data_IF_105023754041
#
_entry.id   IF_105023754041
#
_cell.length_a   1.000
_cell.length_b   1.000
_cell.length_c   1.000
_cell.angle_alpha   90.00
_cell.angle_beta   90.00
_cell.angle_gamma   90.00
#
_symmetry.space_group_name_H-M   'P 1'
#
loop_
_entity.id
_entity.type
_entity.pdbx_description
1 polymer ?
#
# COMPACT_ATOMS: atom_id res chain seq x y z
N UNK A 1 10.73 13.06 4.40
CA UNK A 1 11.40 11.95 3.15
C UNK A 1 12.87 12.52 3.16
N UNK A 2 13.65 11.94 3.77
CA UNK A 2 15.38 12.26 3.67
C UNK A 2 15.56 11.76 2.54
N UNK A 3 16.53 12.34 1.53
CA UNK A 3 17.32 11.60 0.33
C UNK A 3 18.26 11.50 0.80
N UNK A 4 19.17 10.04 0.67
CA UNK A 4 19.75 9.22 0.63
C UNK A 4 20.86 9.89 -0.76
N UNK A 5 22.06 10.83 -0.25
CA UNK A 5 22.74 11.01 -1.73
C UNK A 5 23.83 10.13 -1.78
N UNK A 6 24.27 8.83 -3.22
CA UNK A 6 25.11 8.35 -2.90
C UNK A 6 25.53 9.23 -4.46
N UNK A 7 26.75 9.18 -4.45
CA UNK A 7 27.64 9.59 -5.35
C UNK A 7 28.10 8.44 -6.84
N UNK A 8 27.30 8.60 -7.64
CA UNK A 8 27.55 8.19 -9.12
C UNK A 8 25.91 8.22 -10.07
N UNK A 9 25.69 8.88 -10.82
CA UNK A 9 25.40 8.97 -11.98
C UNK A 9 23.63 7.98 -11.87
N UNK A 10 23.20 8.00 -11.09
CA UNK A 10 21.64 8.16 -11.48
C UNK A 10 20.81 8.55 -9.66
N UNK A 11 20.18 9.61 -9.63
CA UNK A 11 19.23 9.74 -8.48
C UNK A 11 18.06 8.40 -8.30
N UNK A 12 18.47 7.90 -7.73
CA UNK A 12 17.37 6.78 -7.54
C UNK A 12 16.50 6.86 -6.09
N UNK A 13 15.51 7.39 -6.40
CA UNK A 13 14.57 7.87 -5.62
C UNK A 13 13.82 6.73 -4.86
N UNK A 14 14.21 5.76 -4.01
CA UNK A 14 13.69 4.91 -3.09
C UNK A 14 12.10 5.25 -2.02
N UNK A 15 11.13 4.59 -2.06
CA UNK A 15 10.23 4.95 -1.14
C UNK A 15 10.70 3.64 -0.10
N UNK A 16 11.30 4.02 0.88
CA UNK A 16 11.24 3.77 2.52
C UNK A 16 10.68 4.76 3.72
N UNK A 17 10.38 4.08 4.26
CA UNK A 17 9.32 4.35 5.98
C UNK A 17 10.69 4.27 6.54
N UNK A 18 11.10 5.17 7.50
CA UNK A 18 11.70 5.58 8.26
C UNK A 18 10.90 5.85 9.80
N UNK A 19 11.84 4.97 10.84
CA UNK A 19 11.09 5.33 12.05
C UNK A 19 12.66 5.50 12.84
N UNK A 20 13.03 5.84 13.82
CA UNK A 20 13.90 5.75 14.56
C UNK A 20 14.84 4.28 14.80
N UNK A 21 14.06 3.69 14.83
CA UNK A 21 14.23 2.54 15.86
C UNK A 21 14.40 1.48 14.43
N UNK A 22 13.55 1.28 13.25
CA UNK A 22 13.56 0.65 12.76
C UNK A 22 12.89 1.07 10.77
N UNK A 23 13.39 0.33 9.90
CA UNK A 23 13.30 0.57 8.23
C UNK A 23 12.78 -0.04 7.52
N UNK A 24 11.59 0.84 6.82
CA UNK A 24 10.67 -0.42 6.44
C UNK A 24 10.91 -0.04 4.24
N UNK A 25 11.12 -1.45 3.76
CA UNK A 25 11.47 -1.41 2.73
C UNK A 25 10.44 -2.22 1.44
N UNK A 26 9.81 -1.38 0.49
CA UNK A 26 9.09 -2.41 -0.06
C UNK A 26 9.81 -2.66 -1.87
N UNK A 27 10.26 -4.08 -1.90
CA UNK A 27 11.59 -4.35 -2.30
C UNK A 27 10.95 -4.82 -4.33
N UNK A 28 9.16 -4.78 -4.01
CA UNK A 28 8.74 -5.06 -5.34
C UNK A 28 9.09 -4.06 -6.51
N UNK A 29 9.59 -2.94 -6.47
CA UNK A 29 9.57 -2.14 -7.58
C UNK A 29 10.65 -2.26 -8.97
N UNK A 30 11.63 -2.08 -8.43
CA UNK A 30 13.21 -2.35 -9.67
C UNK A 30 14.24 -3.37 -8.89
N UNK A 31 14.16 -4.44 -9.65
CA UNK A 31 15.43 -5.13 -8.80
C UNK A 31 16.66 -4.78 -8.77
N UNK A 32 17.21 -3.97 -10.05
CA UNK A 32 18.27 -3.44 -10.11
C UNK A 32 18.81 -2.34 -8.84
N UNK A 33 17.87 -1.81 -8.68
CA UNK A 33 17.65 -0.26 -7.87
C UNK A 33 17.47 -1.11 -6.66
N UNK A 34 16.73 -2.05 -5.96
CA UNK A 34 16.74 -2.82 -4.93
C UNK A 34 18.40 -3.07 -4.16
N UNK A 35 19.10 -3.54 -5.00
CA UNK A 35 20.37 -3.69 -4.59
C UNK A 35 20.82 -2.61 -3.89
N UNK A 36 21.06 -1.91 -4.45
CA UNK A 36 21.87 -0.13 -4.52
C UNK A 36 20.67 0.51 -3.19
N UNK A 37 19.25 0.14 -2.59
CA UNK A 37 18.95 1.03 -2.18
C UNK A 37 19.08 -0.11 -0.51
N UNK A 38 19.59 -1.42 -0.68
CA UNK A 38 20.03 -2.21 0.50
C UNK A 38 20.92 -1.63 1.08
N UNK A 39 21.66 -2.17 0.02
CA UNK A 39 23.34 -1.70 0.44
C UNK A 39 23.47 0.00 0.90
N UNK A 40 22.93 0.74 0.59
CA UNK A 40 23.31 2.34 0.94
C UNK A 40 22.76 2.38 2.49
N UNK A 41 21.31 1.83 2.53
CA UNK A 41 20.74 1.88 3.27
C UNK A 41 21.54 1.29 4.73
N UNK A 42 21.57 -0.11 4.38
CA UNK A 42 22.88 -1.30 5.49
C UNK A 42 24.13 -0.05 5.59
N UNK A 43 24.94 0.27 4.62
CA UNK A 43 26.36 1.11 4.97
C UNK A 43 25.57 2.20 5.91
N UNK A 44 24.51 3.37 5.58
CA UNK A 44 24.11 4.25 6.66
C UNK A 44 23.99 3.69 8.11
N UNK A 45 23.16 2.66 7.93
CA UNK A 45 22.95 1.81 9.45
C UNK A 45 24.47 1.67 10.18
N UNK A 46 25.44 1.09 9.92
CA UNK A 46 26.43 0.37 10.07
C UNK A 46 27.03 1.59 10.30
N UNK A 47 27.23 2.87 9.53
CA UNK A 47 28.58 4.29 9.75
C UNK A 47 27.93 4.56 11.10
N UNK A 48 26.25 5.22 11.33
CA UNK A 48 26.22 5.33 12.43
C UNK A 48 25.69 4.88 13.81
N UNK A 49 26.24 3.20 13.78
CA UNK A 49 26.47 2.59 14.47
C UNK A 49 28.16 2.48 14.74
N UNK A 50 29.11 2.76 14.43
CA UNK A 50 30.44 2.54 14.08
C UNK A 50 30.62 4.19 14.94
N UNK A 51 29.95 5.25 14.34
CA UNK A 51 30.44 6.67 14.74
C UNK A 51 29.83 6.60 16.58
N UNK A 52 29.09 5.59 17.16
CA UNK A 52 29.06 5.44 18.87
C UNK A 52 29.90 5.40 19.43
N UNK A 53 30.64 6.70 20.30
CA UNK A 53 31.83 5.69 21.12
C UNK A 53 31.15 5.21 22.37
N UNK A 54 32.03 4.24 23.04
CA UNK A 54 31.24 3.58 24.25
C UNK A 54 31.21 4.60 25.67
N UNK A 55 30.99 5.45 25.17
CA UNK A 55 30.98 7.04 26.27
C UNK A 55 29.51 8.26 26.03
N UNK A 56 28.64 8.12 26.45
CA UNK A 56 28.04 8.51 26.70
C UNK A 56 26.29 8.23 27.06
N UNK A 57 25.79 8.64 28.35
CA UNK A 57 24.64 8.71 29.26
C UNK A 57 23.49 7.76 28.32
N UNK A 58 23.26 7.05 29.47
CA UNK A 58 21.73 6.64 29.26
C UNK A 58 20.28 7.30 29.05
N UNK A 59 20.33 7.55 27.74
CA UNK A 59 18.20 7.10 27.29
C UNK A 59 18.12 7.11 25.63
N UNK A 60 17.69 5.72 25.81
CA UNK A 60 16.99 5.22 24.27
C UNK A 60 17.95 5.43 23.17
N UNK A 61 19.34 4.82 22.89
CA UNK A 61 19.75 4.34 21.47
C UNK A 61 19.42 3.39 21.51
N UNK A 62 18.93 2.17 20.47
CA UNK A 62 18.78 0.89 20.16
C UNK A 62 20.40 0.68 19.47
N UNK A 63 20.89 -0.23 20.57
CA UNK A 63 21.85 -0.84 19.78
C UNK A 63 22.19 -1.48 18.50
N UNK A 64 20.93 -2.06 18.05
CA UNK A 64 20.43 -1.86 16.38
C UNK A 64 19.33 -1.66 16.14
N UNK A 65 19.43 -1.38 14.57
CA UNK A 65 18.15 -0.98 14.05
C UNK A 65 17.42 -2.29 13.26
N UNK A 66 16.29 -2.38 13.72
CA UNK A 66 15.46 -3.10 12.75
C UNK A 66 15.10 -2.96 11.21
N UNK A 67 15.57 -3.59 10.39
CA UNK A 67 15.07 -3.80 8.71
C UNK A 67 13.16 -4.52 8.27
N UNK A 68 12.47 -3.95 8.04
CA UNK A 68 11.32 -4.92 7.66
C UNK A 68 11.65 -4.38 5.87
N UNK A 69 11.55 -5.58 5.46
CA UNK A 69 11.49 -5.98 3.98
C UNK A 69 10.41 -7.03 3.67
N UNK A 70 9.22 -6.10 2.81
CA UNK A 70 7.95 -6.86 2.14
C UNK A 70 8.46 -7.02 1.00
N UNK A 71 7.28 -8.30 1.03
CA UNK A 71 7.26 -8.87 -0.12
C UNK A 71 8.72 -9.75 -0.79
N UNK A 72 9.51 -10.23 -0.03
CA UNK A 72 10.39 -11.04 -0.28
C UNK A 72 10.58 -12.35 -1.59
N UNK A 73 8.76 -12.73 -1.42
CA UNK A 73 8.32 -14.20 -2.09
C UNK A 73 8.49 -13.70 -3.38
N UNK A 74 8.63 -12.55 -4.18
CA UNK A 74 8.58 -12.40 -5.63
C UNK A 74 10.03 -11.50 -6.04
N UNK A 75 10.89 -11.92 -5.35
CA UNK A 75 12.25 -10.96 -5.53
C UNK A 75 13.38 -12.09 -5.93
N UNK A 76 13.76 -11.82 -6.94
CA UNK A 76 15.09 -12.09 -7.56
C UNK A 76 16.31 -13.38 -6.84
N UNK A 77 16.64 -14.10 -6.97
CA UNK A 77 17.24 -14.97 -6.37
C UNK A 77 18.57 -14.29 -6.03
N UNK A 78 19.20 -13.39 -6.79
CA UNK A 78 20.68 -12.64 -6.88
C UNK A 78 20.42 -11.90 -4.93
N UNK A 79 18.90 -11.05 -5.39
CA UNK A 79 18.37 -9.94 -3.57
C UNK A 79 18.59 -11.11 -2.80
N UNK A 80 18.31 -12.05 -2.60
CA UNK A 80 17.86 -12.97 -1.34
C UNK A 80 19.43 -13.56 -1.40
N UNK A 81 20.60 -14.01 -2.06
CA UNK A 81 21.56 -13.97 -1.85
C UNK A 81 22.65 -12.68 -0.98
N UNK A 82 22.19 -11.37 -1.24
CA UNK A 82 22.79 -10.03 -1.31
C UNK A 82 21.65 -10.16 0.38
N UNK A 83 20.38 -10.44 0.88
CA UNK A 83 19.63 -10.07 2.33
C UNK A 83 20.77 -10.88 2.92
N UNK A 84 20.82 -12.68 2.66
CA UNK A 84 21.59 -13.26 3.49
C UNK A 84 23.10 -12.60 3.81
N UNK A 85 24.22 -11.93 2.91
CA UNK A 85 25.06 -11.35 2.71
C UNK A 85 25.03 -10.34 3.94
N UNK A 86 24.03 -9.77 3.96
CA UNK A 86 23.76 -8.54 4.93
C UNK A 86 23.28 -9.08 6.29
N UNK A 87 22.94 -10.35 6.26
CA UNK A 87 22.38 -10.70 7.88
C UNK A 87 23.61 -10.84 8.55
N UNK A 88 24.50 -11.67 7.35
CA UNK A 88 25.69 -12.27 7.69
C UNK A 88 26.70 -11.46 8.28
N UNK A 89 27.18 -10.18 7.76
CA UNK A 89 28.06 -9.16 7.88
C UNK A 89 27.54 -8.20 8.69
N UNK A 90 26.39 -7.90 9.06
CA UNK A 90 25.84 -6.71 9.33
C UNK A 90 24.46 -7.24 10.77
N UNK A 91 24.99 -8.43 11.67
CA UNK A 91 24.35 -8.60 12.57
C UNK A 91 24.34 -8.16 13.90
N UNK A 92 25.71 -7.32 14.35
CA UNK A 92 25.54 -6.39 15.22
C UNK A 92 24.71 -5.24 15.11
N UNK A 93 24.95 -4.39 14.16
CA UNK A 93 24.44 -3.33 13.22
C UNK A 93 22.92 -3.11 13.13
N UNK A 94 22.02 -4.11 12.49
CA UNK A 94 21.22 -4.66 12.09
C UNK A 94 20.22 -5.68 12.21
N UNK A 95 19.14 -6.12 12.77
CA UNK A 95 17.76 -7.07 12.41
C UNK A 95 17.93 -7.47 11.72
N UNK A 96 17.00 -8.25 10.76
CA UNK A 96 15.97 -8.03 9.60
C UNK A 96 14.72 -8.68 9.66
N UNK A 97 13.55 -8.47 9.22
CA UNK A 97 12.48 -9.31 9.69
C UNK A 97 12.06 -9.19 8.16
N UNK A 98 11.93 -10.20 7.49
CA UNK A 98 11.13 -10.82 5.86
C UNK A 98 9.95 -10.73 6.26
N UNK A 99 8.67 -10.40 5.78
CA UNK A 99 7.71 -10.57 5.58
C UNK A 99 7.01 -11.09 4.19
N UNK A 100 6.52 -12.22 4.11
CA UNK A 100 5.96 -13.24 2.86
C UNK A 100 5.34 -13.53 3.16
N UNK A 101 4.35 -13.94 1.87
CA UNK A 101 2.96 -14.59 1.53
C UNK A 101 3.28 -15.95 1.44
N UNK A 102 4.54 -16.51 0.28
CA UNK A 102 4.77 -17.84 0.30
C UNK A 102 6.09 -18.24 0.92
N UNK A 103 6.39 -18.58 1.58
CA UNK A 103 7.84 -19.08 2.13
C UNK A 103 8.60 -20.34 0.69
N UNK A 104 7.78 -21.27 -0.19
CA UNK A 104 8.30 -21.82 -0.38
C UNK A 104 9.40 -21.22 -1.86
N UNK A 105 9.61 -19.65 -2.08
CA UNK A 105 9.96 -18.56 -2.94
C UNK A 105 11.20 -18.07 -2.01
N UNK A 106 11.48 -18.43 -0.75
CA UNK A 106 12.53 -18.36 -0.04
C UNK A 106 13.80 -19.07 -0.23
N UNK A 107 15.03 -19.03 -0.72
CA UNK A 107 16.21 -19.67 -0.80
C UNK A 107 16.32 -20.49 0.75
N UNK A 108 16.68 -21.50 1.30
CA UNK A 108 16.98 -22.15 2.02
C UNK A 108 18.38 -21.53 2.53
N UNK A 109 19.35 -20.72 2.32
CA UNK A 109 20.41 -20.27 2.66
C UNK A 109 19.74 -18.65 4.06
N UNK A 110 18.71 -18.17 3.45
CA UNK A 110 17.90 -16.98 3.95
C UNK A 110 16.98 -17.86 5.13
N UNK A 111 16.54 -18.87 4.74
CA UNK A 111 15.23 -19.64 5.76
C UNK A 111 16.25 -19.98 7.06
N UNK A 112 17.39 -20.74 6.59
CA UNK A 112 18.17 -21.13 7.99
C UNK A 112 18.81 -20.21 8.70
N UNK A 113 18.80 -19.10 8.94
CA UNK A 113 19.15 -17.62 9.39
C UNK A 113 18.15 -17.07 9.84
N UNK A 114 16.83 -17.12 9.84
CA UNK A 114 15.81 -17.05 10.58
C UNK A 114 14.86 -17.89 11.47
N UNK A 115 14.23 -16.85 12.17
CA UNK A 115 13.22 -17.40 12.97
C UNK A 115 11.98 -17.75 12.14
N UNK A 116 10.93 -18.85 11.47
CA UNK A 116 10.02 -18.90 11.37
C UNK A 116 8.66 -18.73 12.11
N UNK A 117 7.97 -17.14 11.61
CA UNK A 117 6.84 -17.31 12.56
C UNK A 117 5.48 -17.36 11.67
N UNK A 118 4.80 -17.87 11.38
CA UNK A 118 3.81 -18.32 10.77
C UNK A 118 2.35 -17.73 11.26
N UNK A 119 1.56 -16.92 10.13
CA UNK A 119 0.49 -16.15 10.36
C UNK A 119 -0.60 -16.96 9.48
N UNK A 120 -1.11 -17.72 10.45
CA UNK A 120 -2.45 -18.33 9.83
C UNK A 120 -3.42 -16.82 9.30
N UNK A 121 -4.41 -17.33 8.57
CA UNK A 121 -5.63 -16.99 8.14
C UNK A 121 -6.59 -17.33 9.30
N UNK A 122 -7.25 -16.21 9.36
CA UNK A 122 -8.00 -16.02 10.66
C UNK A 122 -9.20 -17.04 10.52
N UNK A 123 -9.92 -17.96 11.31
CA UNK A 123 -11.08 -18.75 10.89
C UNK A 123 -12.23 -17.20 10.57
N UNK A 124 -13.20 -17.90 10.31
CA UNK A 124 -14.69 -17.16 9.68
C UNK A 124 -15.07 -16.73 11.11
N UNK A 125 -15.62 -17.17 12.43
CA UNK A 125 -15.92 -16.81 14.05
C UNK A 125 -14.66 -15.74 14.54
N UNK A 126 -13.54 -15.76 13.95
CA UNK A 126 -12.79 -14.67 14.49
C UNK A 126 -12.74 -13.21 14.05
N UNK A 127 -13.07 -13.61 12.50
CA UNK A 127 -13.36 -12.48 11.72
C UNK A 127 -14.39 -11.79 12.05
N UNK A 128 -15.69 -12.80 12.09
CA UNK A 128 -17.04 -11.87 13.14
C UNK A 128 -16.85 -11.45 14.16
N UNK A 129 -16.66 -11.81 15.37
CA UNK A 129 -15.85 -10.84 16.38
C UNK A 129 -14.80 -9.39 16.37
N UNK A 130 -13.96 -9.29 14.88
CA UNK A 130 -13.40 -8.60 14.74
C UNK A 130 -14.20 -7.33 14.48
N UNK A 131 -15.42 -7.81 13.83
CA UNK A 131 -16.60 -6.70 12.79
C UNK A 131 -17.25 -6.09 13.87
N UNK A 132 -18.07 -7.32 14.78
CA UNK A 132 -18.65 -6.74 16.10
C UNK A 132 -17.72 -5.99 16.54
N UNK A 133 -16.57 -5.98 17.43
CA UNK A 133 -15.60 -4.64 17.58
C UNK A 133 -15.29 -3.82 17.36
N UNK A 134 -15.91 -3.70 15.78
CA UNK A 134 -15.48 -2.54 14.96
C UNK A 134 -16.92 -2.02 15.42
N UNK A 135 -18.21 -2.57 15.20
CA UNK A 135 -19.39 -1.76 14.83
C UNK A 135 -19.53 -0.74 16.18
N UNK A 136 -18.96 -1.71 17.82
CA UNK A 136 -19.11 -1.09 18.82
C UNK A 136 -18.15 0.10 19.05
N UNK A 137 -17.27 0.02 18.42
CA UNK A 137 -16.18 1.21 18.61
C UNK A 137 -16.55 2.32 17.77
N UNK A 138 -17.52 2.30 16.46
CA UNK A 138 -18.07 3.20 15.51
C UNK A 138 -18.88 3.29 15.98
N UNK A 139 -19.71 2.79 16.86
CA UNK A 139 -21.36 3.31 17.72
C UNK A 139 -21.97 3.01 16.35
N UNK A 140 -22.53 1.39 15.64
CA UNK A 140 -23.51 0.67 14.90
C UNK A 140 -23.85 -0.21 15.44
N UNK A 141 -25.11 -0.20 14.41
CA UNK A 141 -25.93 -1.98 15.37
C UNK A 141 -25.44 -2.71 14.11
N UNK A 142 -24.46 -3.85 14.28
CA UNK A 142 -24.44 -5.01 13.30
C UNK A 142 -25.00 -6.20 13.67
N UNK A 143 -25.65 -6.82 12.93
CA UNK A 143 -26.48 -8.08 13.28
C UNK A 143 -25.34 -9.30 12.58
N UNK A 144 -25.23 -10.29 13.76
CA UNK A 144 -24.08 -11.16 14.10
C UNK A 144 -24.89 -12.10 12.34
N UNK A 145 -25.74 -12.35 12.29
CA UNK A 145 -26.00 -12.95 10.99
C UNK A 145 -25.14 -12.16 9.66
N UNK A 146 -25.52 -10.95 9.43
CA UNK A 146 -25.24 -10.10 8.80
C UNK A 146 -23.38 -10.19 8.83
N UNK A 147 -22.76 -10.16 9.43
CA UNK A 147 -21.49 -9.98 9.76
C UNK A 147 -20.75 -11.70 9.68
N UNK A 148 -21.97 -12.52 9.61
CA UNK A 148 -21.61 -13.63 8.91
C UNK A 148 -21.41 -14.27 7.67
N UNK A 149 -22.39 -13.17 6.81
CA UNK A 149 -22.58 -13.26 5.24
C UNK A 149 -20.97 -12.49 5.06
N UNK A 150 -20.79 -11.22 5.76
CA UNK A 150 -19.07 -10.67 5.37
C UNK A 150 -18.31 -11.34 5.20
N UNK A 151 -17.95 -12.40 6.60
CA UNK A 151 -17.06 -12.94 7.01
C UNK A 151 -16.87 -14.43 6.06
N UNK A 152 -17.79 -14.82 5.64
CA UNK A 152 -17.64 -16.02 4.68
C UNK A 152 -17.43 -15.59 3.65
N UNK A 153 -17.89 -14.75 3.13
CA UNK A 153 -17.86 -13.97 1.23
C UNK A 153 -15.92 -13.43 1.26
N UNK A 154 -15.78 -13.18 2.41
CA UNK A 154 -14.22 -13.10 2.32
C UNK A 154 -13.37 -13.32 2.31
N UNK A 155 -13.40 -14.36 2.28
CA UNK A 155 -12.69 -15.96 2.44
C UNK A 155 -11.40 -15.72 2.56
N UNK A 156 -11.60 -15.87 4.48
CA UNK A 156 -10.62 -15.61 5.70
C UNK A 156 -9.79 -14.34 5.17
N UNK A 157 -10.04 -13.58 4.57
CA UNK A 157 -9.30 -12.34 4.51
C UNK A 157 -9.77 -11.23 5.31
N UNK A 158 -9.46 -11.07 6.46
CA UNK A 158 -9.96 -9.72 7.53
C UNK A 158 -9.81 -8.51 6.51
N UNK A 159 -8.40 -8.21 5.99
CA UNK A 159 -8.93 -6.32 5.13
C UNK A 159 -10.20 -6.75 4.27
N UNK A 160 -10.19 -7.70 3.65
CA UNK A 160 -11.59 -7.71 2.46
C UNK A 160 -12.62 -7.54 3.52
N UNK A 161 -12.93 -8.15 5.00
CA UNK A 161 -13.94 -8.23 5.60
C UNK A 161 -14.13 -6.92 5.74
N UNK A 162 -13.09 -6.11 6.62
CA UNK A 162 -13.47 -4.70 7.25
C UNK A 162 -14.02 -3.58 6.07
N UNK A 163 -13.26 -4.11 5.25
CA UNK A 163 -13.73 -2.51 3.66
C UNK A 163 -14.86 -3.60 3.05
N UNK A 164 -15.38 -4.72 3.21
CA UNK A 164 -16.52 -5.11 2.78
C UNK A 164 -17.73 -4.43 3.80
N UNK A 165 -17.58 -4.54 5.00
CA UNK A 165 -18.49 -3.78 6.10
C UNK A 165 -18.56 -1.91 6.07
N UNK A 166 -17.32 -1.56 5.09
CA UNK A 166 -17.03 -0.15 5.17
C UNK A 166 -18.18 0.26 4.29
N UNK A 167 -17.62 -0.46 2.75
CA UNK A 167 -18.84 -0.14 2.09
C UNK A 167 -20.01 -0.23 2.11
N UNK A 168 -20.23 -1.37 2.85
CA UNK A 168 -21.95 -1.66 3.44
C UNK A 168 -22.85 -0.02 3.95
N UNK A 169 -21.60 0.17 4.99
CA UNK A 169 -22.88 0.89 5.62
C UNK A 169 -22.67 2.09 5.10
N UNK A 170 -21.51 2.49 4.23
CA UNK A 170 -21.23 3.67 3.55
C UNK A 170 -22.19 3.66 2.42
N UNK A 171 -22.82 2.97 1.73
CA UNK A 171 -23.93 2.89 1.02
C UNK A 171 -25.17 2.49 1.35
N UNK A 172 -25.74 1.76 2.71
CA UNK A 172 -26.89 1.83 3.25
C UNK A 172 -26.80 1.35 4.73
N UNK A 173 -27.21 2.32 5.23
CA UNK A 173 -27.37 2.36 7.25
C UNK A 173 -28.60 2.60 7.51
N UNK A 174 -29.62 1.49 8.18
CA UNK A 174 -29.25 0.62 9.21
C UNK A 174 -29.14 -0.63 7.74
N UNK A 175 -28.80 -1.58 8.23
CA UNK A 175 -28.25 -2.76 7.40
C UNK A 175 -29.29 -3.62 6.96
N UNK A 176 -29.88 -3.65 5.81
CA UNK A 176 -30.68 -4.94 5.07
C UNK A 176 -30.37 -6.11 5.00
N UNK A 177 -30.79 -7.14 5.62
CA UNK A 177 -30.54 -9.04 5.22
C UNK A 177 -29.97 -9.00 3.90
N UNK A 178 -30.53 -8.65 3.20
CA UNK A 178 -30.22 -9.24 1.34
C UNK A 178 -29.51 -7.62 0.96
N UNK A 179 -28.36 -7.05 1.57
CA UNK A 179 -27.55 -6.03 0.94
C UNK A 179 -26.82 -6.60 0.04
N UNK A 180 -26.15 -6.49 -0.74
CA UNK A 180 -24.78 -6.67 -2.00
C UNK A 180 -24.03 -6.31 -1.34
N UNK A 181 -23.21 -7.35 -0.92
CA UNK A 181 -21.74 -7.22 0.18
C UNK A 181 -20.80 -6.68 -1.31
N UNK A 182 -19.61 -5.85 -1.42
CA UNK A 182 -18.74 -5.89 -2.70
C UNK A 182 -17.40 -6.26 -2.11
N UNK A 183 -17.40 -6.95 -2.91
CA UNK A 183 -15.53 -8.11 -2.31
C UNK A 183 -14.63 -7.66 -3.48
N UNK A 184 -13.90 -7.80 -3.70
CA UNK A 184 -12.42 -7.05 -4.75
C UNK A 184 -12.51 -6.36 -5.23
N UNK A 185 -13.38 -5.32 -4.86
CA UNK A 185 -13.94 -4.31 -5.52
C UNK A 185 -12.34 -2.80 -5.52
N UNK A 186 -11.33 -2.88 -4.87
CA UNK A 186 -10.17 -2.64 -3.96
C UNK A 186 -9.16 -3.25 -5.69
N UNK A 187 -9.15 -4.21 -6.20
CA UNK A 187 -8.24 -4.56 -7.40
C UNK A 187 -8.49 -4.42 -8.54
N UNK A 188 -9.93 -3.98 -8.70
CA UNK A 188 -10.31 -2.97 -9.64
C UNK A 188 -9.58 -1.69 -9.61
N UNK A 189 -9.81 -1.32 -8.69
CA UNK A 189 -9.26 0.37 -8.93
C UNK A 189 -7.48 0.10 -8.61
N UNK A 190 -7.03 -0.58 -8.45
CA UNK A 190 -5.88 -0.45 -8.56
C UNK A 190 -5.40 -0.71 -10.01
N UNK A 191 -5.97 -1.51 -10.64
CA UNK A 191 -5.61 -1.84 -12.30
C UNK A 191 -6.24 -0.57 -12.96
N UNK A 192 -7.19 0.25 -12.61
CA UNK A 192 -7.70 1.65 -12.98
C UNK A 192 -6.50 2.18 -12.51
N UNK A 193 -5.94 2.60 -11.85
CA UNK A 193 -4.95 3.21 -11.57
C UNK A 193 -3.74 2.96 -12.14
N UNK A 194 -3.25 1.58 -12.23
CA UNK A 194 -1.79 1.54 -13.33
C UNK A 194 -2.36 1.63 -14.60
N UNK A 195 -3.19 1.91 -14.54
CA UNK A 195 -3.90 1.94 -16.57
C UNK A 195 -3.59 3.47 -16.73
N UNK A 196 -4.31 4.30 -15.73
CA UNK A 196 -4.12 5.87 -15.66
C UNK A 196 -2.90 5.97 -15.57
N UNK A 197 -1.90 5.31 -14.49
CA UNK A 197 -0.66 5.97 -15.06
C UNK A 197 0.68 4.92 -16.29
N UNK A 198 -0.17 4.25 -16.39
CA UNK A 198 0.85 3.83 -17.40
C UNK A 198 0.10 4.76 -19.29
N UNK A 199 -0.89 4.72 -18.69
CA UNK A 199 -1.59 5.80 -20.52
C UNK A 199 -2.50 6.85 -19.78
N UNK A 200 -1.78 8.46 -19.78
CA UNK A 200 -2.72 9.01 -19.37
C UNK A 200 -3.56 9.70 -20.34
N UNK A 201 -3.83 8.91 -21.61
CA UNK A 201 -4.22 9.49 -22.61
C UNK A 201 -6.02 9.76 -23.14
N UNK A 202 -7.01 10.70 -23.48
CA UNK A 202 -8.18 10.75 -23.06
C UNK A 202 -8.64 9.44 -23.73
N UNK A 203 -8.24 8.52 -24.63
CA UNK A 203 -8.77 6.81 -25.69
C UNK A 203 -9.18 6.30 -24.01
N UNK A 204 -8.23 6.20 -22.78
CA UNK A 204 -8.31 5.51 -21.94
C UNK A 204 -9.47 5.74 -20.67
N UNK A 205 -9.86 6.86 -20.65
CA UNK A 205 -11.10 7.87 -19.99
C UNK A 205 -12.41 6.62 -20.80
N UNK A 206 -12.56 6.18 -21.55
CA UNK A 206 -14.02 4.79 -21.80
C UNK A 206 -13.87 3.41 -21.52
N UNK A 207 -12.50 2.94 -21.43
CA UNK A 207 -12.50 1.87 -20.85
C UNK A 207 -12.58 1.88 -19.06
N UNK A 208 -11.91 3.10 -18.65
CA UNK A 208 -12.07 3.19 -17.14
C UNK A 208 -13.57 3.78 -17.03
N UNK A 209 -14.47 4.73 -17.49
CA UNK A 209 -15.63 4.93 -17.07
C UNK A 209 -16.64 3.55 -17.12
N UNK A 210 -16.47 2.57 -17.97
CA UNK A 210 -16.69 1.06 -18.03
C UNK A 210 -16.83 0.10 -16.85
N UNK A 211 -15.36 0.70 -15.95
CA UNK A 211 -14.77 0.02 -14.97
C UNK A 211 -15.49 0.68 -13.67
N UNK A 212 -15.42 1.75 -13.64
CA UNK A 212 -16.40 2.65 -12.86
C UNK A 212 -17.67 2.56 -12.64
N UNK A 213 -17.81 2.55 -13.67
CA UNK A 213 -19.45 2.35 -13.59
C UNK A 213 -19.52 0.98 -13.02
N UNK A 214 -19.30 -0.10 -13.40
CA UNK A 214 -19.29 -1.63 -12.55
C UNK A 214 -19.27 -1.46 -11.28
N UNK A 215 -17.89 -0.58 -10.68
CA UNK A 215 -17.94 -0.87 -9.03
C UNK A 215 -19.09 0.10 -8.46
N UNK A 216 -19.83 1.34 -9.34
CA UNK A 216 -20.97 2.12 -9.02
C UNK A 216 -22.35 0.92 -8.71
N UNK A 217 -22.16 0.14 -9.77
CA UNK A 217 -23.41 -1.18 -10.02
C UNK A 217 -23.25 -1.81 -8.78
N UNK A 218 -21.91 -2.50 -8.16
CA UNK A 218 -21.69 -3.29 -7.55
C UNK A 218 -21.72 -2.63 -6.06
N UNK A 219 -22.48 -1.41 -5.63
CA UNK A 219 -22.89 -0.87 -4.72
C UNK A 219 -21.64 -0.06 -3.79
N UNK A 220 -20.37 0.07 -4.30
CA UNK A 220 -19.59 0.64 -3.77
C UNK A 220 -19.80 2.05 -3.38
N UNK A 221 -19.43 2.64 -2.38
CA UNK A 221 -20.14 4.31 -2.46
C UNK A 221 -18.41 5.09 -3.00
N UNK A 222 -19.30 6.23 -3.48
CA UNK A 222 -18.19 7.18 -4.56
C UNK A 222 -17.05 7.25 -3.69
N UNK A 223 -17.09 7.92 -2.73
CA UNK A 223 -16.22 8.67 -1.59
C UNK A 223 -15.08 7.06 -1.56
N UNK A 224 -15.10 6.43 -1.08
CA UNK A 224 -14.49 5.06 -1.21
C UNK A 224 -13.64 5.12 -2.04
N UNK A 225 -14.51 5.09 -3.54
CA UNK A 225 -13.54 5.29 -5.03
C UNK A 225 -12.67 5.90 -5.03
N UNK A 226 -13.15 7.19 -5.14
CA UNK A 226 -12.26 8.69 -4.53
C UNK A 226 -10.95 8.28 -3.80
N UNK A 227 -11.02 8.21 -2.43
CA UNK A 227 -9.87 8.23 -1.72
C UNK A 227 -8.84 7.18 -1.94
N UNK A 228 -9.21 5.90 -2.23
CA UNK A 228 -8.67 4.46 -2.81
C UNK A 228 -8.17 5.12 -4.10
N UNK A 229 -8.87 5.69 -5.21
CA UNK A 229 -7.98 5.99 -6.25
C UNK A 229 -6.70 7.05 -5.71
N UNK A 230 -7.19 8.06 -4.94
CA UNK A 230 -5.82 8.82 -4.60
C UNK A 230 -4.95 8.41 -3.59
N UNK A 231 -4.77 7.40 -2.80
CA UNK A 231 -4.22 6.47 -2.42
C UNK A 231 -3.73 5.91 -3.62
N UNK A 232 -4.06 5.43 -4.19
CA UNK A 232 -3.01 4.49 -5.34
C UNK A 232 -2.27 5.51 -6.41
N UNK A 233 -2.58 7.07 -6.56
CA UNK A 233 -2.08 7.79 -7.43
C UNK A 233 -1.09 8.35 -7.00
N UNK A 234 -1.09 8.37 -5.45
CA UNK A 234 0.40 9.12 -4.25
C UNK A 234 1.74 8.03 -4.31
N UNK A 235 1.14 6.80 -4.52
CA UNK A 235 2.45 6.07 -4.60
C UNK A 235 2.90 6.11 -6.00
N UNK A 236 2.28 6.29 -6.73
CA UNK A 236 3.37 6.68 -8.70
C UNK A 236 3.60 8.35 -8.54
N UNK A 237 3.00 9.08 -8.30
CA UNK A 237 3.08 10.28 -8.93
C UNK A 237 4.18 11.21 -8.32
N UNK A 238 4.83 11.81 -8.85
CA UNK A 238 6.31 12.51 -8.40
C UNK A 238 5.59 13.88 -7.24
N UNK A 239 6.82 14.03 -6.34
CA UNK A 239 6.08 14.79 -5.22
C UNK A 239 5.94 16.26 -5.47
N UNK A 240 6.42 17.28 -6.83
CA UNK A 240 5.62 18.31 -6.38
C UNK A 240 4.01 17.94 -7.01
N UNK A 241 3.63 17.47 -7.92
CA UNK A 241 2.06 17.55 -7.82
C UNK A 241 0.81 17.06 -6.80
N UNK A 242 1.47 16.77 -5.51
CA UNK A 242 0.87 15.32 -4.64
C UNK A 242 -0.36 16.63 -3.43
N UNK A 243 0.95 17.72 -3.66
CA UNK A 243 0.11 19.21 -3.55
C UNK A 243 -1.46 19.75 -4.22
N UNK A 244 -1.12 19.45 -5.37
CA UNK A 244 -2.54 19.59 -6.28
C UNK A 244 -3.16 18.47 -6.27
N UNK A 245 -2.71 17.65 -6.08
CA UNK A 245 -3.73 16.11 -6.11
C UNK A 245 -4.34 15.83 -5.05
N UNK A 246 -3.94 16.46 -3.69
CA UNK A 246 -4.91 16.87 -2.52
C UNK A 246 -5.57 17.95 -2.40
N UNK A 247 -5.51 18.97 -3.05
CA UNK A 247 -6.44 19.73 -3.49
C UNK A 247 -7.72 19.89 -4.52
N UNK A 248 -7.06 18.53 -5.19
CA UNK A 248 -8.30 18.04 -6.25
C UNK A 248 -9.28 17.11 -5.67
N UNK A 249 -8.48 16.04 -4.92
CA UNK A 249 -8.99 15.34 -3.70
C UNK A 249 -10.11 16.10 -2.93
N UNK A 250 -9.91 17.25 -2.05
CA UNK A 250 -10.58 18.15 -1.59
C UNK A 250 -11.71 18.18 -1.97
N UNK A 251 -11.66 18.85 -3.58
CA UNK A 251 -12.57 19.65 -4.26
C UNK A 251 -13.51 18.46 -4.82
N UNK A 252 -13.13 17.49 -4.95
CA UNK A 252 -13.96 16.29 -5.68
C UNK A 252 -15.01 15.77 -4.53
N UNK A 253 -14.25 15.27 -3.02
CA UNK A 253 -14.89 14.87 -2.21
C UNK A 253 -16.39 16.07 -1.66
N UNK A 254 -15.76 17.04 -1.59
CA UNK A 254 -17.52 17.93 -1.47
C UNK A 254 -18.06 18.21 -2.38
N UNK A 255 -17.93 17.53 -3.52
CA UNK A 255 -18.57 17.76 -5.22
C UNK A 255 -19.42 16.62 -5.31
N UNK A 256 -18.83 15.26 -4.98
CA UNK A 256 -19.58 14.01 -4.99
C UNK A 256 -20.97 13.34 -4.65
N UNK A 257 -22.05 13.49 -6.30
CA UNK A 257 -23.16 12.62 -5.55
C UNK A 257 -23.29 11.43 -5.17
N UNK A 258 -24.29 10.97 -4.30
CA UNK A 258 -24.67 9.48 -4.00
C UNK A 258 -24.74 8.55 -5.12
N UNK A 259 -24.57 7.58 -5.34
CA UNK A 259 -24.93 6.68 -5.90
C UNK A 259 -24.52 6.58 -7.94
N UNK A 260 -25.02 6.36 -8.95
CA UNK A 260 -24.80 6.06 -9.85
C UNK A 260 -24.76 7.30 -10.86
N UNK A 261 -24.71 8.51 -10.13
CA UNK A 261 -24.42 9.95 -10.13
C UNK A 261 -23.08 10.35 -10.38
N UNK A 262 -22.77 9.77 -9.49
CA UNK A 262 -21.38 9.56 -9.24
C UNK A 262 -20.32 9.79 -10.30
N UNK A 263 -20.65 9.25 -11.63
CA UNK A 263 -19.36 8.54 -12.13
C UNK A 263 -19.15 9.40 -13.05
N UNK A 264 -19.77 10.46 -13.23
CA UNK A 264 -19.29 11.83 -14.11
C UNK A 264 -18.44 12.39 -13.33
N UNK A 265 -18.62 12.67 -12.19
CA UNK A 265 -17.59 13.53 -11.23
C UNK A 265 -16.55 12.42 -11.04
N UNK A 266 -16.13 11.01 -11.05
CA UNK A 266 -15.43 10.46 -10.97
C UNK A 266 -14.75 10.19 -12.02
N UNK A 267 -15.05 10.75 -13.26
CA UNK A 267 -14.28 10.65 -14.33
C UNK A 267 -13.93 11.79 -14.86
N UNK A 268 -14.46 13.23 -14.75
CA UNK A 268 -14.01 14.30 -14.38
C UNK A 268 -12.98 14.15 -13.48
N UNK A 269 -12.57 13.98 -12.31
CA UNK A 269 -11.54 13.67 -11.42
C UNK A 269 -10.16 12.89 -11.78
N UNK A 270 -10.42 11.75 -12.29
CA UNK A 270 -9.67 11.04 -13.45
C UNK A 270 -8.75 11.96 -14.47
N UNK A 271 -9.99 12.63 -15.42
CA UNK A 271 -9.18 12.85 -16.57
C UNK A 271 -8.49 14.37 -15.73
N UNK A 272 -8.88 14.83 -14.79
CA UNK A 272 -8.20 15.40 -14.35
C UNK A 272 -6.79 15.41 -13.69
N UNK A 273 -6.49 14.33 -13.33
CA UNK A 273 -5.27 13.86 -12.76
C UNK A 273 -4.48 13.45 -14.29
N UNK A 274 -5.17 12.57 -15.07
CA UNK A 274 -4.81 12.43 -16.59
C UNK A 274 -3.86 13.85 -17.18
N UNK A 275 -4.64 14.99 -16.56
CA UNK A 275 -3.88 16.53 -17.09
C UNK A 275 -2.83 17.11 -16.44
N UNK A 276 -3.06 16.66 -15.24
CA UNK A 276 -1.75 17.01 -13.97
C UNK A 276 0.05 15.99 -14.53
N UNK A 277 -0.52 14.53 -14.72
CA UNK A 277 0.56 13.68 -15.44
C UNK A 277 1.19 14.41 -16.19
N UNK A 278 0.30 14.37 -17.75
CA UNK A 278 0.64 15.06 -18.79
C UNK A 278 1.49 16.32 -18.70
N UNK A 279 1.36 17.44 -17.54
CA UNK A 279 1.97 18.77 -17.36
C UNK A 279 3.56 17.72 -16.90
N UNK A 280 3.56 17.07 -16.23
CA UNK A 280 4.62 16.99 -14.96
C UNK A 280 5.70 16.09 -16.19
N UNK A 281 5.35 15.38 -17.70
CA UNK A 281 6.15 14.77 -18.18
C UNK A 281 6.99 15.46 -19.04
N UNK A 282 8.36 15.27 -18.92
CA UNK A 282 9.04 16.32 -19.40
C UNK A 282 9.97 15.48 -21.27
N UNK A 283 8.00 16.08 -21.84
CA UNK A 283 8.06 15.20 -23.13
C UNK A 283 7.13 15.92 -23.52
N UNK A 284 6.05 17.05 -23.31
CA UNK A 284 5.41 17.88 -24.32
C UNK A 284 5.44 19.11 -24.47
N UNK A 285 6.65 19.87 -24.12
CA UNK A 285 7.07 21.03 -24.53
C UNK A 285 7.04 21.39 -25.91
N UNK A 286 6.20 21.12 -26.91
CA UNK A 286 6.61 21.68 -28.29
C UNK A 286 5.15 21.46 -28.71
N UNK A 287 4.23 22.13 -29.05
CA UNK A 287 3.60 22.94 -29.91
C UNK A 287 2.65 24.17 -29.39
#
# INVERSE_FOLDING_TARGET
RQQLHLEANSTIVFPFTLSPYHVELDIKSETKSARYALMGLVKQIADHHALTPEVSDSSFRAEYKVIVLYANDKVAENIQHLIKWVMDCYTDACKIMLCCEDESNILEPVRNRCKLINVDAPETHEIVEVLLQISQKENFELSRGFAMKIATKSKQNLRKAIMALESCKAHSYPFVDEQPIPIDWEDTLVEIAAEVLADPSPKRIFNIRGKLQKLLVEFVHPKLILQKLVEQFLKRVQACFRRELYYWHAYYDKRLPSGSSALLKLEEFVAKFMSIQRRGSPGRLVL
#
